data_IF_409984269059
#
_entry.id   IF_409984269059
#
_cell.length_a   1.000
_cell.length_b   1.000
_cell.length_c   1.000
_cell.angle_alpha   90.00
_cell.angle_beta   90.00
_cell.angle_gamma   90.00
#
_symmetry.space_group_name_H-M   'P 1'
#
loop_
_entity.id
_entity.type
_entity.pdbx_description
1 polymer ?
#
# COMPACT_ATOMS: atom_id res chain seq x y z
N UNK A 1 -12.35 25.91 -49.29
CA UNK A 1 -11.74 24.30 -48.79
C UNK A 1 -11.10 25.01 -47.48
N UNK A 2 -12.22 24.33 -46.58
CA UNK A 2 -11.78 24.06 -45.32
C UNK A 2 -11.23 22.63 -44.87
N UNK A 3 -10.31 22.89 -44.36
CA UNK A 3 -9.71 21.35 -44.45
C UNK A 3 -9.90 21.39 -42.76
N UNK A 4 -11.23 20.98 -42.09
CA UNK A 4 -11.27 20.20 -40.67
C UNK A 4 -10.13 19.83 -40.34
N UNK A 5 -9.50 20.60 -38.97
CA UNK A 5 -8.71 19.72 -38.07
C UNK A 5 -8.75 18.57 -37.82
N UNK A 6 -7.72 17.28 -38.35
CA UNK A 6 -8.67 16.16 -37.59
C UNK A 6 -8.47 16.04 -36.53
N UNK A 7 -9.69 14.89 -35.49
CA UNK A 7 -9.84 15.12 -34.57
C UNK A 7 -8.18 14.99 -33.33
N UNK A 8 -7.89 13.89 -34.24
CA UNK A 8 -6.04 14.15 -33.72
C UNK A 8 -4.99 14.93 -33.67
N UNK A 9 -5.20 15.87 -34.61
CA UNK A 9 -4.27 16.88 -34.88
C UNK A 9 -4.93 18.27 -33.86
N UNK A 10 -6.22 18.49 -33.19
CA UNK A 10 -7.09 18.82 -32.85
C UNK A 10 -6.51 18.34 -30.70
N UNK A 11 -6.82 17.25 -30.85
CA UNK A 11 -6.26 16.61 -29.50
C UNK A 11 -4.83 16.65 -28.95
N UNK A 12 -3.66 16.61 -29.96
CA UNK A 12 -2.46 16.99 -29.74
C UNK A 12 -1.63 18.01 -29.81
N UNK A 13 -2.54 19.73 -30.28
CA UNK A 13 -2.88 20.92 -29.96
C UNK A 13 -3.37 21.12 -28.82
N UNK A 14 -4.61 20.56 -28.52
CA UNK A 14 -4.77 20.94 -26.87
C UNK A 14 -3.60 20.29 -25.87
N UNK A 15 -3.27 18.94 -26.31
CA UNK A 15 -2.40 18.07 -25.49
C UNK A 15 -1.15 19.21 -24.98
N UNK A 16 -0.63 19.77 -26.34
CA UNK A 16 0.48 20.33 -26.85
C UNK A 16 0.46 21.47 -25.73
N UNK A 17 -1.10 22.54 -25.55
CA UNK A 17 -1.61 23.37 -24.67
C UNK A 17 -1.29 23.22 -22.98
N UNK A 18 -1.15 22.14 -22.88
CA UNK A 18 -1.28 21.71 -21.12
C UNK A 18 0.16 22.66 -20.50
N UNK A 19 -0.05 22.96 -19.42
CA UNK A 19 1.40 23.56 -18.90
C UNK A 19 2.01 22.28 -18.50
N UNK A 20 2.39 21.39 -18.83
CA UNK A 20 3.60 20.15 -18.15
C UNK A 20 4.70 20.50 -17.34
N UNK A 21 4.85 21.81 -17.51
CA UNK A 21 5.60 22.64 -16.46
C UNK A 21 4.92 22.22 -15.11
N UNK A 22 4.11 22.48 -14.85
CA UNK A 22 2.85 22.60 -13.67
C UNK A 22 2.64 21.73 -13.42
N UNK A 23 2.20 20.79 -14.21
CA UNK A 23 1.79 19.09 -13.82
C UNK A 23 3.44 18.69 -13.19
N UNK A 24 4.76 18.69 -14.05
CA UNK A 24 6.08 18.06 -13.25
C UNK A 24 6.36 18.91 -12.33
N UNK A 25 5.86 19.57 -12.51
CA UNK A 25 6.50 20.86 -10.53
C UNK A 25 5.51 19.91 -9.54
N UNK A 26 4.28 20.00 -9.65
CA UNK A 26 3.15 19.58 -9.15
C UNK A 26 3.82 17.93 -8.64
N UNK A 27 3.80 17.15 -9.46
CA UNK A 27 3.99 15.57 -9.15
C UNK A 27 5.96 15.60 -8.37
N UNK A 28 6.90 16.51 -8.59
CA UNK A 28 7.80 16.67 -8.45
C UNK A 28 7.65 16.97 -6.28
N UNK A 29 6.61 17.89 -6.19
CA UNK A 29 6.39 18.16 -4.69
C UNK A 29 5.48 17.41 -4.44
N UNK A 30 4.72 16.42 -5.13
CA UNK A 30 3.93 15.26 -4.28
C UNK A 30 5.02 14.71 -3.80
N UNK A 31 6.16 13.98 -5.15
CA UNK A 31 7.32 13.20 -5.00
C UNK A 31 8.28 13.59 -3.38
N UNK A 32 8.33 14.78 -3.39
CA UNK A 32 9.14 15.47 -2.12
C UNK A 32 8.69 15.18 -0.75
N UNK A 33 7.31 15.16 -0.90
CA UNK A 33 5.86 15.28 0.11
C UNK A 33 5.97 13.80 0.68
N UNK A 34 5.84 13.23 0.13
CA UNK A 34 5.87 10.87 -0.05
C UNK A 34 7.11 10.76 0.40
N UNK A 35 8.09 11.26 -0.06
CA UNK A 35 9.64 10.49 0.41
C UNK A 35 9.74 11.47 1.65
N UNK A 36 9.30 12.78 2.05
CA UNK A 36 9.13 13.00 4.01
C UNK A 36 8.27 12.56 4.39
N UNK A 37 7.47 11.77 3.97
CA UNK A 37 6.48 10.47 5.31
C UNK A 37 7.39 9.25 5.22
N UNK A 38 8.03 9.00 4.16
CA UNK A 38 8.80 7.49 3.71
C UNK A 38 9.77 7.75 4.97
N UNK A 39 10.71 8.26 5.08
CA UNK A 39 12.00 8.92 5.78
C UNK A 39 11.66 8.78 7.42
N UNK A 40 9.94 9.53 7.90
CA UNK A 40 9.76 9.66 8.91
C UNK A 40 9.39 7.93 9.38
N UNK A 41 8.71 7.53 8.45
CA UNK A 41 8.72 5.90 8.58
C UNK A 41 10.06 5.10 8.76
N UNK A 42 11.14 5.27 7.74
CA UNK A 42 12.12 4.48 8.05
C UNK A 42 13.21 4.87 8.77
N UNK A 43 13.20 6.06 9.37
CA UNK A 43 13.85 6.13 10.78
C UNK A 43 12.94 5.17 11.76
N UNK A 44 11.73 4.60 12.03
CA UNK A 44 11.28 4.32 12.92
C UNK A 44 11.46 2.66 12.81
N UNK A 45 11.37 2.58 11.33
CA UNK A 45 11.63 1.23 10.60
C UNK A 45 12.62 0.00 11.53
N UNK A 46 13.85 0.71 11.16
CA UNK A 46 14.85 -0.04 11.99
C UNK A 46 14.71 -0.17 13.66
N UNK A 47 13.31 0.20 13.94
CA UNK A 47 12.76 -0.45 15.25
C UNK A 47 11.69 -1.17 15.30
N UNK A 48 11.27 -1.13 14.42
CA UNK A 48 10.22 -1.87 13.94
C UNK A 48 9.87 -2.84 13.55
N UNK A 49 10.66 -3.19 12.64
CA UNK A 49 10.70 -4.92 11.82
C UNK A 49 11.25 -5.96 12.63
N UNK A 50 12.24 -5.43 13.82
CA UNK A 50 12.78 -6.21 14.87
C UNK A 50 12.20 -6.51 15.84
N UNK A 51 11.38 -5.55 16.79
CA UNK A 51 10.65 -5.64 17.43
C UNK A 51 9.26 -6.75 16.80
N UNK A 52 8.73 -6.58 15.87
CA UNK A 52 7.79 -7.39 15.09
C UNK A 52 8.32 -8.98 14.93
N UNK A 53 9.54 -9.18 14.44
CA UNK A 53 9.89 -10.63 14.73
C UNK A 53 10.16 -11.37 16.09
N UNK A 54 10.37 -10.24 17.30
CA UNK A 54 10.80 -10.22 18.45
C UNK A 54 9.15 -10.66 19.34
N UNK A 55 8.32 -10.07 18.84
CA UNK A 55 6.95 -10.34 19.33
C UNK A 55 6.33 -11.74 18.63
N UNK A 56 6.34 -12.07 17.61
CA UNK A 56 6.34 -13.40 16.48
C UNK A 56 6.99 -14.47 17.63
N UNK A 57 8.40 -14.43 17.83
CA UNK A 57 9.13 -15.55 18.49
C UNK A 57 8.79 -15.80 20.28
N UNK A 58 8.17 -14.72 20.71
CA UNK A 58 7.72 -14.26 21.95
C UNK A 58 6.22 -15.28 22.03
N UNK A 59 5.56 -15.02 21.24
CA UNK A 59 4.36 -15.76 20.62
C UNK A 59 4.52 -17.33 21.08
N UNK A 60 5.28 -17.40 19.83
CA UNK A 60 5.88 -18.86 19.63
C UNK A 60 6.30 -19.76 21.03
N UNK A 61 7.20 -19.51 21.62
CA UNK A 61 8.27 -19.85 23.06
C UNK A 61 6.85 -19.81 24.15
N UNK A 62 6.36 -18.80 23.89
CA UNK A 62 4.86 -18.45 25.32
C UNK A 62 4.06 -19.94 25.08
N UNK A 63 3.43 -20.18 23.35
CA UNK A 63 2.77 -21.55 23.23
C UNK A 63 3.15 -22.64 23.22
N UNK A 64 4.49 -22.73 23.13
CA UNK A 64 5.24 -23.80 23.98
C UNK A 64 5.05 -24.04 25.53
N UNK A 65 5.61 -23.15 26.10
CA UNK A 65 5.30 -22.69 27.61
C UNK A 65 3.87 -23.14 27.99
N UNK A 66 2.68 -22.52 27.46
CA UNK A 66 1.23 -22.44 27.82
C UNK A 66 0.98 -24.32 27.66
N UNK A 67 1.23 -25.04 26.13
CA UNK A 67 0.64 -26.22 25.90
C UNK A 67 2.19 -26.97 26.69
N UNK A 68 3.26 -27.12 27.42
CA UNK A 68 3.57 -27.87 28.60
C UNK A 68 3.34 -27.94 29.44
N UNK A 69 2.37 -26.46 30.69
CA UNK A 69 1.99 -26.15 31.68
C UNK A 69 0.81 -26.97 31.69
N UNK A 70 -0.19 -26.91 30.60
CA UNK A 70 -1.51 -27.54 30.64
C UNK A 70 -1.50 -28.73 30.32
N UNK A 71 -0.18 -29.74 30.45
CA UNK A 71 0.18 -31.46 30.51
C UNK A 71 0.43 -31.94 31.77
N UNK A 72 0.69 -30.76 32.32
CA UNK A 72 1.08 -30.68 33.91
C UNK A 72 -0.52 -31.45 34.98
N UNK A 73 -0.30 -32.02 35.57
CA UNK A 73 -1.54 -32.52 36.55
C UNK A 73 -1.16 -31.24 37.41
N UNK A 74 -0.49 -30.44 38.34
CA UNK A 74 -0.57 -29.97 39.25
C UNK A 74 -0.20 -28.26 38.75
N UNK A 75 -0.22 -28.07 37.67
CA UNK A 75 0.21 -26.69 37.19
C UNK A 75 -1.62 -25.79 38.16
N UNK A 76 -1.20 -24.38 38.80
CA UNK A 76 -2.15 -23.70 39.17
C UNK A 76 -2.99 -23.21 37.82
N UNK A 77 -4.46 -23.05 38.19
CA UNK A 77 -5.54 -22.76 37.06
C UNK A 77 -5.15 -21.09 36.68
N UNK A 78 -4.54 -20.37 37.46
CA UNK A 78 -4.40 -18.96 37.41
C UNK A 78 -2.61 -18.96 36.78
N UNK A 79 -1.84 -19.97 36.75
CA UNK A 79 -1.03 -19.19 36.21
C UNK A 79 -1.61 -20.10 34.59
N UNK A 80 -2.43 -20.99 34.18
CA UNK A 80 -3.05 -21.13 33.17
C UNK A 80 -3.73 -19.66 32.48
N UNK A 81 -4.36 -19.73 32.99
CA UNK A 81 -5.03 -17.84 32.71
C UNK A 81 -4.44 -16.78 32.41
N UNK A 82 -3.53 -16.98 33.02
CA UNK A 82 -2.32 -15.86 33.20
C UNK A 82 -1.50 -15.78 31.81
N UNK A 83 -1.22 -17.12 31.45
CA UNK A 83 -0.29 -17.48 30.15
C UNK A 83 -1.13 -17.32 28.97
N UNK A 84 -2.59 -17.81 29.20
CA UNK A 84 -3.59 -17.55 27.87
C UNK A 84 -3.60 -15.45 27.81
N UNK A 85 -3.97 -15.03 28.61
CA UNK A 85 -3.71 -13.66 28.45
C UNK A 85 -2.64 -13.15 27.92
N UNK A 86 -1.58 -13.14 28.37
CA UNK A 86 0.37 -12.91 28.01
C UNK A 86 0.18 -13.37 26.48
N UNK A 87 -0.45 -14.76 26.04
CA UNK A 87 -0.78 -14.78 24.57
C UNK A 87 -1.27 -14.10 23.47
N UNK A 88 -2.42 -13.57 24.30
CA UNK A 88 -3.80 -12.42 23.54
C UNK A 88 -2.90 -10.93 23.23
N UNK A 89 -2.46 -11.04 24.67
CA UNK A 89 -1.63 -9.73 24.47
C UNK A 89 -0.39 -9.69 23.44
N UNK A 90 0.79 -10.05 23.61
CA UNK A 90 1.27 -10.91 22.27
C UNK A 90 0.98 -10.58 20.99
N UNK A 91 -0.31 -11.39 20.49
CA UNK A 91 -0.78 -11.47 19.36
C UNK A 91 -1.62 -10.32 18.89
N UNK A 92 -1.99 -8.98 20.05
CA UNK A 92 -2.28 -7.95 19.88
C UNK A 92 -0.89 -6.70 19.16
N UNK A 93 0.14 -7.28 19.96
CA UNK A 93 1.31 -6.64 19.47
C UNK A 93 2.05 -7.60 18.04
N UNK A 94 2.14 -8.48 18.05
CA UNK A 94 1.94 -8.70 16.61
C UNK A 94 1.24 -7.87 15.38
N UNK A 95 -0.16 -8.10 15.97
CA UNK A 95 -1.35 -7.51 14.52
C UNK A 95 -0.68 -5.76 14.38
N UNK A 96 -0.52 -5.20 15.76
CA UNK A 96 0.14 -3.87 15.62
C UNK A 96 1.95 -3.74 14.55
N UNK A 97 2.45 -4.68 14.60
CA UNK A 97 3.43 -4.78 13.74
C UNK A 97 3.47 -5.10 12.17
N UNK A 98 2.35 -5.93 12.25
CA UNK A 98 2.25 -6.28 10.79
C UNK A 98 1.13 -4.82 10.00
N UNK A 99 0.40 -3.86 11.02
CA UNK A 99 0.11 -2.82 10.15
C UNK A 99 0.76 -1.94 9.79
N UNK A 100 1.94 -1.85 10.92
CA UNK A 100 3.07 -0.90 10.50
C UNK A 100 3.64 -1.17 9.11
N UNK A 101 4.16 -2.39 9.21
CA UNK A 101 5.03 -3.26 7.82
C UNK A 101 4.05 -3.04 6.74
N UNK A 102 2.81 -2.67 6.75
CA UNK A 102 2.02 -2.93 5.74
C UNK A 102 1.61 -1.21 5.56
N UNK A 103 1.79 -0.42 6.28
CA UNK A 103 1.85 0.55 6.17
C UNK A 103 3.13 1.54 5.18
N UNK A 104 4.07 0.90 5.48
CA UNK A 104 5.43 1.22 5.15
C UNK A 104 5.48 1.03 3.65
N UNK A 105 5.02 -0.15 3.69
CA UNK A 105 4.98 -1.03 2.07
C UNK A 105 3.95 -0.28 0.97
N UNK A 106 2.77 0.21 1.88
CA UNK A 106 2.10 0.69 0.71
C UNK A 106 2.57 2.25 0.65
N UNK A 107 3.10 2.83 1.06
CA UNK A 107 3.97 4.28 1.05
C UNK A 107 4.85 3.95 0.33
N UNK A 108 5.77 2.78 -0.07
CA UNK A 108 7.10 3.19 -0.54
C UNK A 108 6.12 2.78 -2.47
N UNK A 109 5.32 1.86 -2.56
CA UNK A 109 4.50 1.59 -4.09
C UNK A 109 4.05 3.07 -4.27
N UNK A 110 3.53 3.69 -3.34
CA UNK A 110 3.13 5.09 -3.84
C UNK A 110 4.06 6.33 -4.37
N UNK A 111 5.12 5.78 -3.63
CA UNK A 111 6.67 6.60 -3.81
C UNK A 111 7.12 6.22 -5.41
N UNK A 112 7.09 5.13 -5.70
CA UNK A 112 7.79 4.54 -6.78
C UNK A 112 6.23 4.52 -8.09
N UNK A 113 5.24 4.89 -7.62
CA UNK A 113 4.58 4.90 -8.37
C UNK A 113 4.46 6.53 -9.06
N UNK A 114 4.65 7.53 -8.28
CA UNK A 114 4.75 8.92 -8.07
C UNK A 114 6.38 9.20 -9.09
N UNK A 115 6.96 8.46 -8.93
CA UNK A 115 8.36 8.31 -9.53
C UNK A 115 8.88 7.72 -11.28
N UNK A 116 8.20 6.83 -11.31
CA UNK A 116 7.79 6.66 -12.72
C UNK A 116 6.82 7.58 -13.59
N UNK A 117 6.02 8.08 -13.15
CA UNK A 117 4.77 9.04 -13.72
C UNK A 117 6.23 10.61 -13.74
N UNK A 118 6.49 10.76 -12.55
CA UNK A 118 7.55 12.31 -12.61
C UNK A 118 8.54 11.35 -14.26
N UNK A 119 9.01 10.84 -14.24
CA UNK A 119 9.64 10.37 -15.12
C UNK A 119 9.14 10.54 -16.93
N UNK A 120 7.90 9.55 -17.13
CA UNK A 120 7.11 9.63 -18.12
C UNK A 120 6.87 11.00 -18.28
N UNK A 121 7.17 12.14 -17.35
CA UNK A 121 6.06 13.81 -17.14
C UNK A 121 7.26 14.27 -18.21
N UNK A 122 8.42 14.03 -17.61
CA UNK A 122 9.71 14.79 -18.33
C UNK A 122 9.72 14.50 -19.78
N UNK A 123 9.55 13.16 -20.13
CA UNK A 123 10.19 13.06 -21.99
C UNK A 123 8.85 13.34 -22.62
N UNK A 124 9.01 14.53 -23.10
CA UNK A 124 8.37 15.02 -24.17
C UNK A 124 7.39 14.64 -25.22
N UNK A 125 8.27 13.03 -25.62
CA UNK A 125 7.88 12.51 -26.85
C UNK A 125 6.63 11.31 -26.27
N UNK A 126 7.48 10.86 -25.06
CA UNK A 126 6.76 9.86 -24.34
C UNK A 126 5.40 10.18 -23.70
N UNK A 127 5.51 11.75 -23.10
CA UNK A 127 4.22 11.70 -22.65
C UNK A 127 2.86 12.20 -23.24
N UNK A 128 3.17 12.13 -24.44
CA UNK A 128 2.18 12.22 -25.56
C UNK A 128 2.03 10.99 -26.52
N UNK A 129 2.66 10.18 -25.70
CA UNK A 129 2.21 8.93 -26.24
C UNK A 129 0.89 7.93 -25.42
N UNK A 130 -0.03 7.51 -25.98
CA UNK A 130 -0.82 6.07 -24.94
C UNK A 130 -0.49 4.92 -24.39
N UNK A 131 0.74 4.79 -25.62
CA UNK A 131 1.58 3.64 -24.85
C UNK A 131 2.32 3.61 -23.90
N UNK A 132 3.13 4.26 -23.81
CA UNK A 132 3.40 4.61 -22.74
C UNK A 132 2.95 5.10 -21.15
N UNK A 133 1.69 5.66 -21.13
CA UNK A 133 1.00 5.74 -20.41
C UNK A 133 0.73 4.06 -19.56
N UNK A 134 -0.33 3.57 -20.48
CA UNK A 134 -0.33 2.28 -20.71
C UNK A 134 0.61 1.20 -19.80
N UNK A 135 1.60 1.59 -20.57
CA UNK A 135 2.74 0.83 -19.69
C UNK A 135 3.17 1.30 -18.24
N UNK A 136 3.33 2.13 -18.12
CA UNK A 136 3.43 2.96 -16.21
C UNK A 136 2.29 2.49 -15.84
N UNK A 137 1.20 2.53 -16.07
CA UNK A 137 -0.64 2.15 -15.14
C UNK A 137 -0.03 0.65 -14.87
N UNK A 138 0.80 -0.13 -16.24
CA UNK A 138 0.32 -1.56 -15.34
C UNK A 138 1.92 -2.14 -14.80
N UNK A 139 3.09 -1.09 -15.31
CA UNK A 139 4.36 -1.06 -14.43
C UNK A 139 4.07 -1.02 -12.61
N UNK A 140 2.92 0.41 -12.09
CA UNK A 140 2.45 0.56 -10.75
C UNK A 140 1.71 -0.48 -10.79
N UNK A 141 0.77 -1.20 -11.28
CA UNK A 141 -0.18 -2.18 -10.80
C UNK A 141 0.61 -3.65 -10.30
N UNK A 142 1.39 -3.42 -10.93
CA UNK A 142 2.10 -4.94 -10.50
C UNK A 142 3.16 -4.57 -9.54
N UNK A 143 3.19 -3.74 -8.65
CA UNK A 143 3.66 -3.44 -7.77
C UNK A 143 2.96 -3.60 -6.46
N UNK A 144 1.11 -3.54 -6.50
CA UNK A 144 0.66 -4.26 -5.89
C UNK A 144 0.01 -5.76 -5.55
N UNK A 145 0.65 -5.54 -3.79
CA UNK A 145 0.54 -7.14 -3.50
C UNK A 145 -1.09 -7.66 -3.86
N UNK A 146 -1.68 -6.78 -2.93
CA UNK A 146 -3.41 -7.00 -3.00
C UNK A 146 -4.26 -7.23 -4.39
N UNK A 147 -5.03 -8.26 -4.18
CA UNK A 147 -6.00 -8.20 -5.29
C UNK A 147 -6.86 -7.18 -5.28
N UNK A 148 -7.60 -6.37 -4.40
CA UNK A 148 -8.19 -5.35 -4.30
C UNK A 148 -7.17 -3.89 -4.90
N UNK A 149 -6.20 -4.13 -4.41
CA UNK A 149 -5.69 -2.77 -4.26
C UNK A 149 -5.95 -2.50 -5.93
N UNK A 150 -5.04 -3.60 -6.59
CA UNK A 150 -5.30 -4.14 -8.12
C UNK A 150 -6.48 -3.49 -8.67
N UNK A 151 -7.98 -3.86 -8.14
CA UNK A 151 -9.47 -4.20 -8.56
C UNK A 151 -9.62 -2.08 -8.30
N UNK A 152 -9.50 -1.76 -7.25
CA UNK A 152 -9.47 -0.46 -6.78
C UNK A 152 -8.85 0.31 -8.27
N UNK A 153 -7.36 0.24 -8.40
CA UNK A 153 -6.53 0.67 -9.34
C UNK A 153 -7.55 1.11 -10.50
N UNK A 154 -7.88 -0.44 -11.14
CA UNK A 154 -8.84 -0.89 -12.32
C UNK A 154 -9.68 0.19 -12.10
N UNK A 155 -10.89 0.26 -11.49
CA UNK A 155 -11.58 1.30 -11.35
C UNK A 155 -11.91 2.52 -11.26
N UNK A 156 -10.65 3.21 -10.75
CA UNK A 156 -10.40 4.44 -11.06
C UNK A 156 -10.29 4.62 -12.74
N UNK A 157 -8.70 3.99 -12.54
CA UNK A 157 -8.42 4.18 -14.33
C UNK A 157 -9.70 4.21 -14.92
N UNK A 158 -10.73 3.43 -14.69
CA UNK A 158 -11.95 3.32 -16.00
C UNK A 158 -12.94 4.50 -15.51
N UNK A 159 -12.55 5.63 -14.43
CA UNK A 159 -13.75 6.79 -14.42
C UNK A 159 -13.98 6.84 -13.41
N UNK A 160 -14.35 5.60 -12.41
CA UNK A 160 -14.75 5.57 -11.26
C UNK A 160 -14.30 6.48 -10.30
N UNK A 161 -14.72 7.42 -9.67
CA UNK A 161 -14.31 7.88 -8.72
C UNK A 161 -13.69 7.89 -8.02
N UNK A 162 -12.62 8.09 -7.12
CA UNK A 162 -11.87 7.79 -5.92
C UNK A 162 -12.80 7.74 -4.69
N UNK A 163 -13.79 8.10 -4.68
CA UNK A 163 -14.26 7.73 -2.85
C UNK A 163 -15.21 6.99 -3.25
N UNK A 164 -15.96 6.38 -4.39
CA UNK A 164 -16.80 5.20 -4.85
C UNK A 164 -15.79 3.79 -4.50
N UNK A 165 -15.07 4.07 -5.74
CA UNK A 165 -13.96 3.04 -5.28
C UNK A 165 -13.25 2.64 -3.92
N UNK A 166 -13.00 3.90 -3.17
CA UNK A 166 -12.89 3.38 -1.79
C UNK A 166 -13.57 3.23 -0.82
N UNK A 167 -15.26 3.39 -1.19
CA UNK A 167 -16.33 2.64 -0.57
C UNK A 167 -16.48 1.41 -0.81
N UNK A 168 -16.10 0.91 -2.27
CA UNK A 168 -16.04 -0.65 -2.56
C UNK A 168 -15.08 -1.31 -1.83
N UNK A 169 -13.86 -1.02 -2.02
CA UNK A 169 -13.02 -1.73 -1.33
C UNK A 169 -12.96 -1.68 0.24
N UNK A 170 -13.96 -0.65 0.81
CA UNK A 170 -14.12 -0.74 2.40
C UNK A 170 -15.24 -1.67 2.85
N UNK A 171 -16.02 -1.95 1.61
CA UNK A 171 -16.74 -3.12 2.04
C UNK A 171 -16.70 -4.20 1.93
N UNK A 172 -15.72 -4.56 0.67
CA UNK A 172 -15.30 -5.90 0.73
C UNK A 172 -14.32 -6.55 1.82
N UNK A 173 -13.31 -5.07 2.07
CA UNK A 173 -12.96 -5.27 3.38
C UNK A 173 -12.97 -5.75 4.47
N UNK A 174 -14.22 -5.13 4.86
CA UNK A 174 -14.76 -4.93 6.22
C UNK A 174 -16.09 -5.48 6.32
N UNK A 175 -16.48 -6.63 5.57
CA UNK A 175 -17.30 -7.66 5.94
C UNK A 175 -16.29 -9.07 6.14
N UNK A 176 -15.76 -9.07 5.51
CA UNK A 176 -14.58 -10.31 5.88
C UNK A 176 -14.09 -9.68 7.34
N UNK A 177 -15.11 -10.11 8.28
CA UNK A 177 -14.64 -9.97 9.57
C UNK A 177 -13.66 -10.91 10.34
N UNK A 178 -13.46 -11.53 9.76
CA UNK A 178 -13.00 -12.82 10.57
C UNK A 178 -11.68 -13.46 9.88
N UNK A 179 -11.33 -12.80 8.41
CA UNK A 179 -10.18 -13.14 8.23
C UNK A 179 -9.03 -11.65 9.00
N UNK A 180 -8.15 -12.33 10.19
CA UNK A 180 -7.11 -11.71 9.82
C UNK A 180 -6.14 -12.68 8.60
N UNK A 181 -6.51 -11.91 7.78
CA UNK A 181 -6.05 -12.86 6.50
C UNK A 181 -4.37 -12.19 6.48
N UNK A 182 -3.87 -13.66 7.15
CA UNK A 182 -2.57 -13.68 7.35
C UNK A 182 -1.65 -13.58 6.42
N UNK A 183 -1.22 -12.42 6.00
CA UNK A 183 -0.26 -12.28 4.83
C UNK A 183 0.82 -11.02 5.61
#
# INVERSE_FOLDING_TARGET
>A
MEEGMSVDMLERALLGQANWVHVQETVKLLLLSMAQIELTLTDGDYNVTGLGQQFTDMASHLRQVNLHLAQQPDTPTDIIRHGISLETEIDKGVVAFQFYDRLSQRLQHVVTGLALTEELLCDEEQRLMVEAWEKIQQQIKTTYSLECERKMFDLVLQGTPLHEALALYRDEHLYRKDDIELF
#
